data_IF_737246705196
#
_entry.id   IF_737246705196
#
_cell.length_a   1.000
_cell.length_b   1.000
_cell.length_c   1.000
_cell.angle_alpha   90.00
_cell.angle_beta   90.00
_cell.angle_gamma   90.00
#
_symmetry.space_group_name_H-M   'P 1'
#
loop_
_entity.id
_entity.type
_entity.pdbx_description
1 polymer ?
#
# COMPACT_ATOMS: atom_id res chain seq x y z
N UNK A 1 9.93 7.83 -5.79
CA UNK A 1 9.31 7.55 -7.17
C UNK A 1 8.75 6.93 -8.10
N UNK A 2 10.35 5.84 -8.60
CA UNK A 2 10.16 4.63 -9.57
C UNK A 2 9.31 3.45 -8.68
N UNK A 3 9.49 3.37 -7.38
CA UNK A 3 8.17 2.33 -7.02
C UNK A 3 6.93 3.19 -7.15
N UNK A 4 6.57 4.40 -6.72
CA UNK A 4 5.60 5.07 -6.94
C UNK A 4 4.61 4.96 -8.41
N UNK A 5 5.44 5.08 -9.47
CA UNK A 5 5.36 4.96 -10.88
C UNK A 5 4.69 3.42 -11.35
N UNK A 6 5.52 2.35 -10.52
CA UNK A 6 4.90 0.96 -10.82
C UNK A 6 3.65 0.37 -10.60
N UNK A 7 3.52 0.98 -9.27
CA UNK A 7 1.69 1.08 -8.96
C UNK A 7 0.79 1.83 -9.92
N UNK A 8 1.29 3.16 -9.90
CA UNK A 8 0.52 4.07 -10.90
C UNK A 8 -0.30 3.39 -12.37
N UNK A 9 1.25 3.03 -12.88
CA UNK A 9 1.35 2.13 -14.39
C UNK A 9 0.00 1.14 -14.22
N UNK A 10 0.41 0.18 -13.16
CA UNK A 10 -0.20 -0.96 -13.28
C UNK A 10 -1.52 -0.90 -13.19
N UNK A 11 -1.86 -0.02 -12.10
CA UNK A 11 -3.22 0.64 -11.83
C UNK A 11 -4.28 1.07 -13.68
N UNK A 12 -3.64 1.60 -13.93
CA UNK A 12 -4.07 2.69 -15.48
C UNK A 12 -4.10 1.43 -16.40
N UNK A 13 -2.72 0.22 -16.55
CA UNK A 13 -3.22 -0.64 -17.36
C UNK A 13 -4.09 -1.48 -16.99
N UNK A 14 -4.58 -1.81 -15.90
CA UNK A 14 -5.83 -2.37 -15.31
C UNK A 14 -7.35 -1.59 -15.86
N UNK A 15 -7.43 -0.28 -15.52
CA UNK A 15 -8.54 0.18 -15.72
C UNK A 15 -8.68 0.53 -17.65
N UNK A 16 -7.51 0.77 -18.42
CA UNK A 16 -7.90 0.64 -19.47
C UNK A 16 -8.39 -1.00 -19.81
N UNK A 17 -7.59 -1.72 -19.47
CA UNK A 17 -8.43 -3.48 -19.39
C UNK A 17 -10.16 -3.09 -19.29
N UNK A 18 -10.53 -2.32 -18.15
CA UNK A 18 -11.61 -2.33 -17.97
C UNK A 18 -12.53 -1.80 -18.29
N UNK A 19 -12.51 -0.38 -19.28
CA UNK A 19 -12.68 0.49 -20.19
C UNK A 19 -13.01 -0.30 -21.19
N UNK A 20 -12.42 -0.99 -21.94
CA UNK A 20 -12.03 -1.69 -23.03
C UNK A 20 -13.61 -3.13 -22.80
N UNK A 21 -13.21 -3.61 -21.75
CA UNK A 21 -14.25 -4.59 -21.27
C UNK A 21 -15.82 -4.20 -21.41
N UNK A 22 -15.79 -3.21 -20.73
CA UNK A 22 -17.26 -2.52 -20.89
C UNK A 22 -17.89 -1.61 -21.93
N UNK A 23 -17.03 -1.03 -22.78
CA UNK A 23 -17.50 -0.54 -24.38
C UNK A 23 -17.39 -1.67 -25.08
N UNK A 24 -16.74 -2.90 -24.93
CA UNK A 24 -16.84 -3.69 -25.98
C UNK A 24 -18.15 -5.15 -25.89
N UNK A 25 -18.39 -4.71 -23.90
CA UNK A 25 -19.59 -6.03 -23.69
C UNK A 25 -21.22 -4.99 -24.04
N UNK A 26 -20.94 -3.30 -23.52
CA UNK A 26 -21.86 -2.39 -23.64
C UNK A 26 -22.24 -2.29 -25.70
N UNK A 27 -21.39 -2.08 -26.35
CA UNK A 27 -21.38 -1.97 -27.88
C UNK A 27 -22.14 -3.92 -28.39
N UNK A 28 -21.92 -5.00 -27.84
CA UNK A 28 -22.29 -6.22 -27.92
C UNK A 28 -24.09 -6.71 -27.12
N UNK A 29 -24.03 -5.64 -26.52
CA UNK A 29 -25.60 -5.88 -26.04
C UNK A 29 -26.56 -4.53 -26.27
N UNK A 30 -25.96 -3.68 -26.52
CA UNK A 30 -26.72 -2.60 -27.65
C UNK A 30 -27.43 -3.18 -29.34
N UNK A 31 -25.93 -3.36 -29.55
CA UNK A 31 -26.19 -3.85 -30.90
C UNK A 31 -27.80 -5.20 -31.23
N UNK A 32 -27.10 -6.35 -29.48
CA UNK A 32 -28.40 -7.68 -29.39
C UNK A 32 -30.21 -6.70 -29.03
N UNK A 33 -29.76 -5.92 -28.28
CA UNK A 33 -30.74 -5.57 -27.57
C UNK A 33 -31.66 -4.34 -28.38
N UNK A 34 -30.81 -3.79 -29.73
CA UNK A 34 -31.15 -2.21 -30.02
C UNK A 34 -31.21 -1.43 -29.02
N UNK A 35 -30.25 -1.44 -28.20
CA UNK A 35 -30.28 -0.11 -27.39
C UNK A 35 -29.82 0.99 -27.56
N UNK A 36 -30.22 2.38 -27.43
CA UNK A 36 -29.38 2.98 -27.51
C UNK A 36 -28.41 3.77 -26.50
N UNK A 37 -27.02 4.32 -27.35
CA UNK A 37 -26.24 4.65 -26.04
C UNK A 37 -26.39 6.24 -25.98
N UNK A 38 -27.10 6.29 -25.02
CA UNK A 38 -27.24 7.78 -23.82
C UNK A 38 -26.29 8.66 -23.45
N UNK A 39 -26.62 10.02 -22.32
CA UNK A 39 -25.90 10.13 -21.22
C UNK A 39 -25.28 9.50 -20.33
N UNK A 40 -26.87 8.64 -20.25
CA UNK A 40 -26.69 8.30 -18.78
C UNK A 40 -25.50 7.10 -19.06
N UNK A 41 -25.10 6.41 -20.33
CA UNK A 41 -24.09 5.49 -20.17
C UNK A 41 -22.75 5.83 -19.96
N UNK A 42 -22.42 7.26 -20.32
CA UNK A 42 -21.14 7.98 -19.75
C UNK A 42 -21.42 7.97 -18.32
N UNK A 43 -22.07 8.26 -17.57
CA UNK A 43 -22.32 8.31 -15.94
C UNK A 43 -22.15 6.99 -15.77
N UNK A 44 -22.53 6.11 -15.95
CA UNK A 44 -22.76 4.89 -15.48
C UNK A 44 -20.82 4.30 -15.62
N UNK A 45 -20.06 4.95 -17.04
CA UNK A 45 -19.01 4.47 -17.25
C UNK A 45 -18.31 5.46 -16.31
N UNK A 46 -18.20 6.56 -16.00
CA UNK A 46 -17.29 7.49 -14.62
C UNK A 46 -17.46 6.60 -13.53
N UNK A 47 -18.89 6.27 -13.20
CA UNK A 47 -18.71 5.48 -11.94
C UNK A 47 -18.31 4.78 -11.65
N UNK A 48 -18.16 3.74 -12.83
CA UNK A 48 -17.66 1.92 -12.87
C UNK A 48 -15.90 2.48 -12.82
N UNK A 49 -15.62 3.51 -13.51
CA UNK A 49 -13.77 3.88 -13.43
C UNK A 49 -13.78 4.03 -11.99
N UNK A 50 -14.41 4.92 -11.41
CA UNK A 50 -14.11 5.54 -10.01
C UNK A 50 -14.24 4.43 -8.68
N UNK A 51 -15.20 2.98 -9.41
CA UNK A 51 -15.29 2.00 -8.45
C UNK A 51 -13.89 1.04 -8.61
N UNK A 52 -13.56 0.46 -10.36
CA UNK A 52 -12.70 0.01 -10.46
C UNK A 52 -11.27 0.43 -9.57
N UNK A 53 -11.19 1.43 -9.68
CA UNK A 53 -9.70 2.51 -9.51
C UNK A 53 -9.41 2.38 -7.63
N UNK A 54 -11.08 2.69 -6.71
CA UNK A 54 -11.01 2.62 -5.49
C UNK A 54 -10.58 0.91 -4.98
N UNK A 55 -11.26 0.10 -5.86
CA UNK A 55 -10.38 -1.12 -5.24
C UNK A 55 -9.20 -1.49 -5.62
N UNK A 56 -8.86 -1.20 -6.80
CA UNK A 56 -6.90 -1.35 -7.37
C UNK A 56 -6.66 -0.75 -6.33
N UNK A 57 -6.47 0.73 -5.82
CA UNK A 57 -5.65 1.49 -4.59
C UNK A 57 -5.89 0.49 -3.30
N UNK A 58 -7.23 0.11 -2.69
CA UNK A 58 -7.29 -0.77 -1.87
C UNK A 58 -6.71 -2.02 -1.43
N UNK A 59 -6.38 -2.68 -2.88
CA UNK A 59 -5.29 -3.70 -2.70
C UNK A 59 -3.78 -3.03 -2.94
N UNK A 60 -3.39 -2.12 -3.75
CA UNK A 60 -1.92 -1.81 -3.72
C UNK A 60 -1.67 -1.30 -2.05
N UNK A 61 -2.49 -0.43 -1.63
CA UNK A 61 -1.98 0.22 -0.19
C UNK A 61 -2.03 -0.88 0.45
N UNK A 62 -2.40 -2.04 0.61
CA UNK A 62 -2.19 -3.40 0.92
C UNK A 62 -0.95 -4.43 1.30
N UNK A 63 -0.32 -4.04 -0.75
CA UNK A 63 0.83 -4.74 -1.05
C UNK A 63 1.70 -3.61 -0.43
N UNK A 64 1.70 -2.20 -0.41
CA UNK A 64 2.52 -1.18 -0.07
C UNK A 64 3.09 -1.31 1.26
N UNK A 65 1.88 -1.51 2.33
CA UNK A 65 1.70 -1.92 3.78
C UNK A 65 2.69 -2.89 4.30
N UNK A 66 2.23 -4.22 3.63
CA UNK A 66 3.24 -5.36 3.44
C UNK A 66 4.22 -5.40 3.24
N UNK A 67 4.49 -4.70 1.99
CA UNK A 67 6.23 -4.28 1.43
C UNK A 67 6.90 -3.73 2.50
N UNK A 68 6.42 -3.05 3.58
CA UNK A 68 7.35 -2.05 4.74
C UNK A 68 7.54 -3.08 5.75
N UNK A 69 6.53 -3.76 5.94
CA UNK A 69 6.60 -5.08 7.13
C UNK A 69 7.30 -5.83 6.38
N UNK A 70 7.71 -6.72 5.36
CA UNK A 70 8.43 -7.74 4.86
C UNK A 70 9.49 -7.55 5.20
N UNK A 71 10.28 -8.81 5.36
CA UNK A 71 11.50 -9.63 6.02
C UNK A 71 12.33 -10.02 4.89
N UNK A 72 13.64 -9.36 5.08
CA UNK A 72 14.45 -9.89 4.20
C UNK A 72 14.54 -11.07 3.43
N UNK A 73 13.88 -12.20 4.13
CA UNK A 73 13.66 -13.49 3.48
C UNK A 73 12.59 -13.46 2.77
N UNK A 74 11.92 -12.60 2.77
CA UNK A 74 10.59 -13.11 2.29
C UNK A 74 10.55 -12.88 0.36
N UNK A 75 9.93 -14.05 -0.18
CA UNK A 75 9.84 -12.82 -1.75
C UNK A 75 8.76 -12.51 -2.11
N UNK A 76 8.86 -11.62 -3.19
CA UNK A 76 7.99 -10.72 -3.38
C UNK A 76 6.54 -11.34 -4.10
N UNK A 77 6.63 -12.75 -4.56
CA UNK A 77 5.19 -13.36 -5.03
C UNK A 77 4.52 -13.84 -3.09
N UNK A 78 5.05 -14.34 -2.53
CA UNK A 78 4.56 -14.57 -1.09
C UNK A 78 3.92 -13.57 -0.03
N UNK A 79 4.45 -12.26 -0.60
CA UNK A 79 4.30 -10.93 0.07
C UNK A 79 3.07 -10.59 -1.23
N UNK A 80 2.70 -10.79 -2.39
CA UNK A 80 2.17 -10.54 -2.92
C UNK A 80 0.64 -11.19 -2.57
N UNK A 81 0.76 -12.80 -2.88
CA UNK A 81 -0.24 -13.81 -2.33
C UNK A 81 -1.06 -13.29 -0.82
N UNK A 82 -0.28 -13.32 0.44
CA UNK A 82 -0.87 -11.93 1.37
C UNK A 82 -1.36 -11.38 1.24
N UNK A 83 -0.78 -10.25 0.64
CA UNK A 83 -1.57 -9.38 0.73
C UNK A 83 -2.93 -8.97 -0.03
N UNK A 84 -3.01 -9.96 -0.98
CA UNK A 84 -4.03 -10.17 -2.05
C UNK A 84 -5.43 -10.60 -0.98
N UNK A 85 -4.77 -11.87 -0.43
CA UNK A 85 -5.85 -12.51 0.11
C UNK A 85 -6.49 -11.43 1.53
N UNK A 86 -5.72 -10.75 2.00
CA UNK A 86 -5.82 -9.70 3.29
C UNK A 86 -7.06 -8.54 2.52
N UNK A 87 -6.89 -8.44 1.36
CA UNK A 87 -7.74 -7.20 1.00
C UNK A 87 -9.39 -8.25 0.34
N UNK A 88 -8.80 -9.13 -0.15
CA UNK A 88 -9.88 -10.37 -0.81
C UNK A 88 -11.19 -10.38 -0.23
N UNK A 89 -11.41 -10.75 1.08
CA UNK A 89 -12.55 -10.46 1.57
C UNK A 89 -13.02 -9.13 1.40
N UNK A 90 -13.07 -8.11 1.83
CA UNK A 90 -13.44 -6.80 2.17
C UNK A 90 -14.02 -6.35 0.50
N UNK A 91 -12.78 -6.43 -0.95
CA UNK A 91 -13.22 -6.20 -1.50
C UNK A 91 -14.27 -6.95 -2.66
N UNK A 92 -14.41 -8.11 -2.35
CA UNK A 92 -15.68 -8.94 -2.77
C UNK A 92 -16.72 -8.78 -1.80
N UNK A 93 -16.42 -8.24 -0.26
CA UNK A 93 -18.04 -7.97 -0.24
C UNK A 93 -18.51 -6.70 0.19
N UNK A 94 -17.80 -5.52 -0.14
CA UNK A 94 -18.11 -4.73 -1.12
C UNK A 94 -18.41 -4.37 -2.16
N UNK A 95 -18.08 -5.20 -3.34
CA UNK A 95 -18.71 -5.64 -4.61
C UNK A 95 -19.61 -6.20 -4.70
N UNK A 96 -19.71 -7.47 -3.74
CA UNK A 96 -21.45 -8.13 -3.95
C UNK A 96 -22.28 -7.43 -3.14
N UNK A 97 -22.61 -6.04 -1.96
CA UNK A 97 -23.03 -5.39 -1.72
C UNK A 97 -23.82 -4.73 -3.40
N UNK A 98 -23.05 -4.26 -3.72
CA UNK A 98 -23.45 -3.01 -4.85
C UNK A 98 -23.77 -4.00 -6.20
N UNK A 99 -23.27 -5.10 -6.26
CA UNK A 99 -23.95 -6.18 -6.68
C UNK A 99 -25.82 -6.64 -6.70
N UNK A 100 -25.42 -7.28 -5.74
CA UNK A 100 -27.24 -7.33 -5.56
C UNK A 100 -27.79 -6.55 -5.41
N UNK A 101 -27.44 -5.13 -5.40
CA UNK A 101 -28.48 -3.89 -5.18
C UNK A 101 -28.66 -3.60 -6.69
N UNK A 102 -27.78 -3.68 -7.82
CA UNK A 102 -27.82 -3.25 -9.02
C UNK A 102 -28.57 -4.58 -9.53
N UNK A 103 -28.31 -5.75 -9.20
CA UNK A 103 -29.24 -6.70 -10.18
C UNK A 103 -30.89 -6.71 -9.36
N UNK A 104 -31.10 -6.20 -8.29
CA UNK A 104 -32.09 -6.34 -7.59
C UNK A 104 -32.96 -4.81 -8.54
N UNK A 105 -31.77 -3.83 -8.85
CA UNK A 105 -32.68 -3.06 -9.71
C UNK A 105 -33.06 -3.38 -11.07
N UNK A 106 -31.74 -4.15 -11.89
CA UNK A 106 -32.06 -4.41 -12.95
C UNK A 106 -33.64 -5.10 -13.45
N UNK A 107 -33.59 -5.84 -12.48
CA UNK A 107 -35.10 -7.04 -12.23
C UNK A 107 -36.34 -6.09 -11.74
N UNK A 108 -36.07 -5.37 -10.99
CA UNK A 108 -37.35 -4.81 -10.65
C UNK A 108 -37.45 -3.22 -10.66
N UNK A 109 -36.80 -2.61 -11.01
CA UNK A 109 -36.26 -0.92 -10.80
C UNK A 109 -36.94 -0.63 -12.24
N UNK A 110 -36.20 -1.46 -13.49
CA UNK A 110 -35.94 -0.37 -14.67
C UNK A 110 -37.35 -0.77 -15.32
N UNK A 111 -37.81 0.78 -15.56
CA UNK A 111 -39.03 0.97 -16.71
C UNK A 111 -38.55 1.29 -17.51
N UNK A 112 -37.59 1.80 -18.12
CA UNK A 112 -37.20 2.71 -19.48
C UNK A 112 -36.03 1.82 -19.83
N UNK A 113 -35.99 1.52 -21.21
CA UNK A 113 -34.75 0.70 -22.15
C UNK A 113 -33.33 1.36 -21.94
N UNK A 114 -33.37 3.20 -21.68
CA UNK A 114 -32.21 3.86 -21.50
C UNK A 114 -31.80 2.99 -20.18
N UNK A 115 -32.34 3.37 -18.91
CA UNK A 115 -32.30 2.94 -17.33
C UNK A 115 -31.88 1.33 -17.34
N UNK A 116 -32.17 0.68 -18.18
CA UNK A 116 -32.35 -0.61 -17.87
C UNK A 116 -30.48 -0.94 -19.17
N UNK A 117 -30.13 -0.28 -20.16
CA UNK A 117 -28.91 0.02 -20.12
C UNK A 117 -27.84 0.22 -19.49
N UNK A 118 -28.50 1.16 -18.86
CA UNK A 118 -27.71 2.32 -17.77
C UNK A 118 -27.10 1.25 -16.32
N UNK A 119 -28.25 0.97 -16.26
CA UNK A 119 -27.66 -0.24 -14.81
C UNK A 119 -27.16 -1.67 -15.21
N UNK A 120 -27.62 -1.87 -16.06
CA UNK A 120 -26.82 -3.00 -17.15
C UNK A 120 -25.10 -2.57 -17.18
N UNK A 121 -25.12 -1.80 -17.50
CA UNK A 121 -23.96 -1.23 -17.99
C UNK A 121 -22.54 -1.17 -16.57
N UNK A 122 -23.44 -0.58 -15.76
CA UNK A 122 -22.64 -0.20 -14.61
C UNK A 122 -22.93 -2.15 -13.85
N UNK A 123 -23.48 -2.49 -13.83
CA UNK A 123 -23.59 -3.85 -13.32
C UNK A 123 -22.07 -4.94 -13.62
N UNK A 124 -21.94 -4.95 -14.68
CA UNK A 124 -21.03 -5.56 -16.11
C UNK A 124 -19.83 -4.84 -15.49
N UNK A 125 -20.12 -3.66 -15.54
CA UNK A 125 -18.57 -2.82 -15.15
C UNK A 125 -18.23 -3.14 -13.57
N UNK A 126 -18.88 -3.24 -12.96
CA UNK A 126 -18.28 -3.60 -11.66
C UNK A 126 -17.72 -4.92 -10.98
N UNK A 127 -18.53 -6.01 -12.18
CA UNK A 127 -18.37 -7.17 -12.15
C UNK A 127 -16.92 -7.46 -12.44
N UNK A 128 -16.60 -6.53 -13.81
CA UNK A 128 -15.60 -6.65 -15.05
C UNK A 128 -14.16 -6.21 -13.61
N UNK A 129 -14.43 -4.96 -13.10
CA UNK A 129 -13.56 -4.31 -12.13
C UNK A 129 -13.01 -4.72 -10.73
N UNK A 130 -13.91 -5.36 -9.86
CA UNK A 130 -13.35 -6.18 -9.22
C UNK A 130 -12.69 -7.40 -9.36
N UNK A 131 -12.86 -8.51 -10.34
CA UNK A 131 -12.17 -9.25 -11.40
C UNK A 131 -10.67 -8.16 -11.33
N UNK A 132 -10.74 -7.44 -12.60
CA UNK A 132 -9.83 -6.80 -13.10
C UNK A 132 -8.63 -6.62 -11.70
N UNK A 133 -9.38 -5.96 -10.78
CA UNK A 133 -8.26 -5.32 -9.55
C UNK A 133 -7.38 -6.59 -9.37
N UNK A 134 -8.06 -7.51 -9.15
CA UNK A 134 -7.27 -8.85 -8.36
C UNK A 134 -6.45 -9.52 -9.36
N UNK A 135 -7.14 -10.02 -10.70
CA UNK A 135 -6.20 -10.90 -11.63
C UNK A 135 -5.87 -10.07 -12.75
N UNK A 136 -5.90 -8.55 -12.86
CA UNK A 136 -5.23 -8.19 -13.86
C UNK A 136 -3.90 -7.00 -13.19
N UNK A 137 -4.29 -6.27 -12.36
CA UNK A 137 -3.76 -5.20 -11.96
C UNK A 137 -2.46 -5.75 -11.20
N UNK A 138 -2.92 -6.71 -9.92
CA UNK A 138 -1.75 -7.15 -9.41
C UNK A 138 -0.47 -7.87 -10.06
N UNK A 139 -1.19 -9.01 -11.06
CA UNK A 139 -0.08 -9.92 -12.21
C UNK A 139 0.68 -8.71 -13.20
N UNK A 140 -0.09 -7.65 -13.11
CA UNK A 140 0.76 -6.82 -14.39
C UNK A 140 1.98 -6.20 -13.03
N UNK A 141 1.33 -5.87 -11.82
CA UNK A 141 2.41 -5.22 -11.06
C UNK A 141 3.70 -6.64 -10.58
N UNK A 142 3.53 -7.86 -10.54
CA UNK A 142 4.35 -8.54 -10.17
C UNK A 142 5.01 -8.84 -11.32
N UNK A 143 4.28 -9.14 -12.72
CA UNK A 143 5.89 -9.59 -14.07
C UNK A 143 6.31 -8.00 -14.55
N UNK A 144 5.81 -7.03 -13.89
CA UNK A 144 6.86 -5.34 -13.98
C UNK A 144 7.95 -6.17 -12.75
N UNK A 145 7.78 -6.12 -11.73
CA UNK A 145 8.66 -5.78 -10.66
C UNK A 145 9.65 -6.87 -10.92
N UNK A 146 9.09 -8.28 -11.75
CA UNK A 146 10.21 -9.59 -11.58
C UNK A 146 11.12 -9.47 -13.08
N UNK A 147 10.82 -8.38 -13.84
CA UNK A 147 11.30 -8.24 -14.86
C UNK A 147 12.36 -7.29 -14.57
N UNK A 148 12.27 -6.59 -13.86
CA UNK A 148 13.03 -4.85 -13.07
C UNK A 148 14.23 -6.09 -12.66
N UNK A 149 13.75 -6.44 -11.42
CA UNK A 149 14.50 -7.61 -10.52
C UNK A 149 15.79 -9.07 -11.15
N UNK A 150 15.23 -9.12 -12.32
CA UNK A 150 15.99 -10.05 -12.76
C UNK A 150 17.19 -9.14 -13.68
N UNK A 151 16.71 -7.95 -13.98
CA UNK A 151 17.61 -6.96 -14.43
C UNK A 151 19.00 -6.17 -13.72
N UNK A 152 17.94 -6.08 -12.74
CA UNK A 152 18.54 -4.97 -11.28
C UNK A 152 18.42 -5.76 -9.86
N UNK A 153 18.77 -6.37 -9.81
CA UNK A 153 18.17 -6.82 -8.06
C UNK A 153 17.98 -5.76 -7.05
N UNK A 154 18.74 -4.99 -7.10
CA UNK A 154 18.80 -3.73 -6.41
C UNK A 154 17.04 -3.01 -6.55
N UNK A 155 16.99 -2.54 -7.81
CA UNK A 155 15.51 -2.12 -7.91
C UNK A 155 14.35 -3.16 -7.94
N UNK A 156 14.73 -3.71 -7.38
CA UNK A 156 13.26 -4.84 -6.72
C UNK A 156 12.42 -3.90 -5.90
N UNK A 157 11.19 -4.28 -5.91
CA UNK A 157 10.26 -3.67 -4.89
C UNK A 157 10.55 -3.61 -3.64
N UNK A 158 10.64 -5.42 -3.18
CA UNK A 158 11.33 -6.05 -1.45
C UNK A 158 12.56 -5.39 -1.42
N UNK A 159 13.57 -4.65 -2.19
CA UNK A 159 15.17 -4.28 -1.77
C UNK A 159 14.76 -2.95 -1.48
N UNK A 160 14.12 -2.14 -2.58
CA UNK A 160 13.56 -0.87 -2.73
C UNK A 160 13.05 -0.78 -1.17
N UNK A 161 12.10 -1.27 -0.82
CA UNK A 161 11.55 -0.93 0.29
C UNK A 161 12.37 -1.17 1.66
N UNK A 162 12.77 -2.54 1.61
CA UNK A 162 14.05 -2.74 2.87
C UNK A 162 15.28 -1.45 2.86
N UNK A 163 15.78 -1.00 1.84
CA UNK A 163 16.56 0.34 2.34
C UNK A 163 15.61 1.65 2.26
N UNK A 164 14.70 1.64 2.25
CA UNK A 164 13.83 2.92 2.31
C UNK A 164 13.59 2.79 4.14
N UNK A 165 13.43 1.57 4.79
CA UNK A 165 13.21 1.52 5.58
C UNK A 165 14.24 1.55 7.12
N UNK A 166 15.21 0.76 5.91
CA UNK A 166 16.64 1.32 6.90
C UNK A 166 17.29 2.54 6.99
N UNK A 167 16.87 3.74 5.68
CA UNK A 167 17.36 4.77 5.84
C UNK A 167 16.02 5.66 7.23
N UNK A 168 14.97 5.57 7.23
CA UNK A 168 14.06 5.67 7.80
C UNK A 168 14.43 5.58 9.35
N UNK A 169 15.50 4.36 9.81
CA UNK A 169 15.60 3.74 11.29
C UNK A 169 16.84 4.60 11.16
N UNK A 170 17.72 4.48 10.53
CA UNK A 170 18.95 5.44 11.04
C UNK A 170 18.77 7.21 11.05
N UNK A 171 17.76 7.55 10.31
CA UNK A 171 17.21 8.64 10.68
C UNK A 171 16.49 8.83 11.67
N UNK A 172 16.48 8.03 12.54
CA UNK A 172 15.34 8.38 13.86
C UNK A 172 16.29 7.89 14.87
N UNK A 173 17.20 7.01 14.17
CA UNK A 173 18.39 7.06 15.52
C UNK A 173 19.30 8.24 15.67
N UNK A 174 19.69 8.76 14.46
CA UNK A 174 20.18 10.35 14.88
C UNK A 174 19.74 10.98 15.46
N UNK A 175 17.96 11.15 15.35
CA UNK A 175 17.59 11.68 15.33
C UNK A 175 17.24 12.18 17.36
N UNK A 176 17.45 10.81 17.61
CA UNK A 176 17.14 10.53 18.60
C UNK A 176 18.41 10.51 19.93
N UNK A 177 19.79 10.46 19.32
CA UNK A 177 20.99 10.67 19.67
C UNK A 177 21.07 12.94 20.30
N UNK A 178 20.69 12.58 21.21
CA UNK A 178 20.92 14.51 22.10
C UNK A 178 21.95 14.35 21.43
N UNK A 179 22.80 15.83 21.20
CA UNK A 179 23.72 16.54 21.26
C UNK A 179 24.30 16.64 22.35
N UNK A 180 25.10 15.89 21.97
CA UNK A 180 26.62 15.82 23.37
C UNK A 180 27.23 16.82 22.84
N UNK A 181 26.91 18.28 23.51
CA UNK A 181 26.99 19.22 23.42
C UNK A 181 29.21 19.18 23.95
N UNK A 182 29.85 19.34 22.79
CA UNK A 182 31.47 19.41 23.12
C UNK A 182 31.38 20.96 23.32
N UNK A 183 31.16 21.02 24.76
CA UNK A 183 31.59 21.78 25.41
C UNK A 183 33.23 21.73 26.28
N UNK A 184 33.80 22.07 24.92
CA UNK A 184 35.67 22.10 25.13
C UNK A 184 35.38 23.86 25.10
N UNK A 185 35.19 24.23 26.28
CA UNK A 185 35.85 25.48 26.26
C UNK A 185 36.83 25.45 27.63
N UNK A 186 38.04 25.55 27.19
CA UNK A 186 38.94 25.60 28.32
C UNK A 186 39.24 26.88 29.02
N UNK A 187 38.90 26.74 30.13
CA UNK A 187 39.81 27.69 30.93
C UNK A 187 40.42 27.02 32.24
N UNK A 188 41.35 26.91 32.01
CA UNK A 188 42.64 26.82 33.26
C UNK A 188 42.47 27.96 34.13
N UNK A 189 42.04 27.45 35.41
CA UNK A 189 42.21 28.50 36.55
C UNK A 189 42.90 28.28 37.83
N UNK A 190 44.47 28.41 37.80
CA UNK A 190 44.84 28.54 39.22
C UNK A 190 44.89 27.13 40.24
N UNK A 191 45.98 26.13 40.32
CA UNK A 191 46.13 25.73 41.31
C UNK A 191 46.38 26.66 42.06
N UNK A 192 46.10 26.53 43.59
CA UNK A 192 46.00 26.56 45.13
C UNK A 192 46.48 25.78 45.64
N UNK A 193 47.48 25.61 45.93
CA UNK A 193 49.03 24.88 47.04
C UNK A 193 48.24 24.86 48.30
N UNK A 194 47.59 24.40 48.50
CA UNK A 194 47.86 24.28 50.10
C UNK A 194 48.36 22.87 50.73
N UNK A 195 49.19 22.77 51.15
CA UNK A 195 50.07 22.01 51.70
C UNK A 195 50.17 22.17 53.40
N UNK A 196 50.04 21.00 53.73
CA UNK A 196 50.15 20.65 55.63
C UNK A 196 48.53 20.12 56.21
N UNK A 197 48.58 19.37 56.85
CA UNK A 197 49.48 18.36 57.71
C UNK A 197 48.72 17.12 57.98
N UNK A 198 49.29 15.75 58.69
CA UNK A 198 49.32 14.49 58.84
C UNK A 198 49.12 14.64 60.56
N UNK A 199 48.56 14.31 61.56
CA UNK A 199 49.00 13.16 61.50
C UNK A 199 48.23 11.86 62.51
N UNK A 200 48.07 11.26 62.20
CA UNK A 200 48.09 10.02 62.41
C UNK A 200 47.56 9.59 64.54
N UNK A 201 47.19 8.27 64.48
CA UNK A 201 46.73 7.11 65.85
C UNK A 201 45.52 6.53 65.23
N UNK A 202 45.88 5.44 65.42
CA UNK A 202 46.00 4.71 65.83
C UNK A 202 45.21 3.63 66.59
N UNK A 203 44.86 2.03 66.35
CA UNK A 203 44.54 1.16 66.99
C UNK A 203 42.99 0.84 67.70
N UNK A 204 42.69 0.32 67.12
CA UNK A 204 42.36 -1.18 68.15
C UNK A 204 40.92 -1.59 67.36
N UNK A 205 41.71 -3.35 67.53
CA UNK A 205 40.39 -4.72 67.56
C UNK A 205 39.11 -3.97 68.44
N UNK A 206 38.16 -5.70 68.23
CA UNK A 206 37.68 -6.39 68.96
C UNK A 206 36.79 -7.05 68.16
N UNK A 207 36.58 -8.01 67.32
CA UNK A 207 35.99 -9.39 67.82
C UNK A 207 34.80 -8.84 68.81
N UNK A 208 33.90 -10.61 67.85
CA UNK A 208 33.02 -11.10 68.81
C UNK A 208 31.35 -10.88 68.16
N UNK A 209 30.93 -11.49 67.36
CA UNK A 209 29.72 -12.49 67.88
C UNK A 209 28.64 -12.00 67.92
N UNK A 210 27.59 -12.61 66.71
CA UNK A 210 27.03 -13.55 66.62
C UNK A 210 26.02 -13.50 65.30
#
# INVERSE_FOLDING_TARGET
LAAGARFGLSAIGALIHDILVVFGTAAVVGYIFHWEVSALFLTAMLTMIGFSVHDTIVIFDRIRENLHKSKKSETFEDLMNRSITQSFTRSINTSMTVIVTLLILVFFGTTTPELKFFVTSMLIGIISGTYSSIYNASPILYLWDKAITKSNPEKGLVAMSAAEVARARTLKTAAAQPESTSSTSGRSYGQVRRRANAPNQGIELDDDDE
#
